data_IF_337881092469
#
_entry.id   IF_337881092469
#
_cell.length_a   1.000
_cell.length_b   1.000
_cell.length_c   1.000
_cell.angle_alpha   90.00
_cell.angle_beta   90.00
_cell.angle_gamma   90.00
#
_symmetry.space_group_name_H-M   'P 1'
#
loop_
_entity.id
_entity.type
_entity.pdbx_description
1 polymer ?
#
# COMPACT_ATOMS: atom_id res chain seq x y z
N UNK A 1 -16.10 -5.57 -3.22
CA UNK A 1 -14.63 -4.97 -3.19
C UNK A 1 -12.98 -6.60 -3.14
N UNK A 2 -13.54 -6.96 -4.13
CA UNK A 2 -12.54 -7.89 -4.71
C UNK A 2 -11.03 -7.15 -5.08
N UNK A 3 -10.16 -7.96 -4.80
CA UNK A 3 -8.96 -7.75 -4.82
C UNK A 3 -8.13 -8.42 -6.32
N UNK A 4 -6.88 -8.31 -6.52
CA UNK A 4 -6.08 -9.47 -7.39
C UNK A 4 -6.14 -10.83 -7.47
N UNK A 5 -6.26 -11.52 -5.85
CA UNK A 5 -6.10 -12.94 -5.40
C UNK A 5 -7.17 -13.09 -4.48
N UNK A 6 -8.50 -12.43 -4.39
CA UNK A 6 -9.12 -12.61 -3.50
C UNK A 6 -10.56 -11.98 -3.29
N UNK A 7 -11.53 -12.74 -3.37
CA UNK A 7 -13.27 -12.25 -3.22
C UNK A 7 -13.36 -10.94 -1.90
N UNK A 8 -12.65 -11.88 -0.62
CA UNK A 8 -12.49 -10.97 0.10
C UNK A 8 -11.36 -10.69 0.61
N UNK A 9 -11.14 -8.92 0.94
CA UNK A 9 -10.54 -7.67 0.65
C UNK A 9 -9.74 -8.12 2.33
N UNK A 10 -8.62 -7.55 2.32
CA UNK A 10 -8.08 -7.16 3.62
C UNK A 10 -7.85 -5.15 3.45
N UNK A 11 -8.05 -5.07 4.69
CA UNK A 11 -7.29 -3.68 4.40
C UNK A 11 -5.85 -2.86 3.98
N UNK A 12 -4.79 -3.68 3.66
CA UNK A 12 -3.90 -3.50 3.08
C UNK A 12 -4.25 -3.19 0.90
N UNK A 13 -4.67 -4.52 1.02
CA UNK A 13 -5.12 -4.58 -0.69
C UNK A 13 -6.40 -3.53 -1.25
N UNK A 14 -6.90 -3.67 -0.28
CA UNK A 14 -7.80 -2.16 -0.27
C UNK A 14 -7.73 -0.86 -0.16
N UNK A 15 -6.78 -0.34 0.78
CA UNK A 15 -5.78 0.97 0.82
C UNK A 15 -5.10 1.20 -0.73
N UNK A 16 -4.17 0.07 -1.20
CA UNK A 16 -3.64 0.62 -2.41
C UNK A 16 -4.70 1.07 -3.48
N UNK A 17 -5.79 0.32 -3.15
CA UNK A 17 -6.77 0.54 -4.68
C UNK A 17 -7.78 1.76 -4.53
N UNK A 18 -8.21 2.14 -3.49
CA UNK A 18 -8.77 3.76 -3.07
C UNK A 18 -7.57 4.89 -2.81
N UNK A 19 -6.04 4.45 -2.74
CA UNK A 19 -5.16 5.55 -2.27
C UNK A 19 -4.35 5.43 -3.77
N UNK A 20 -4.59 4.40 -4.28
CA UNK A 20 -3.38 4.88 -5.65
C UNK A 20 -3.95 4.55 -6.55
N UNK A 21 -4.92 3.65 -6.76
CA UNK A 21 -6.36 3.56 -7.89
C UNK A 21 -5.72 2.33 -8.50
N UNK A 22 -4.71 1.20 -8.43
CA UNK A 22 -4.65 0.14 -8.88
C UNK A 22 -4.70 -1.05 -7.29
N UNK A 23 -5.45 -2.12 -7.94
CA UNK A 23 -5.40 -3.06 -7.07
C UNK A 23 -4.54 -4.14 -6.90
N UNK A 24 -3.77 -4.28 -5.80
CA UNK A 24 -2.91 -5.23 -5.45
C UNK A 24 -3.31 -6.68 -4.69
N UNK A 25 -2.47 -7.58 -4.53
CA UNK A 25 -2.56 -8.66 -4.02
C UNK A 25 -3.19 -8.52 -2.11
N UNK A 26 -3.61 -9.60 -1.83
CA UNK A 26 -3.66 -9.41 -0.82
C UNK A 26 -2.55 -9.20 0.36
N UNK A 27 -2.58 -8.58 1.80
CA UNK A 27 -1.79 -8.38 2.61
C UNK A 27 -0.14 -7.11 1.85
N UNK A 28 -0.60 -6.70 0.82
CA UNK A 28 0.49 -6.12 0.49
C UNK A 28 -0.01 -4.39 0.11
N UNK A 29 0.55 -3.64 -0.06
CA UNK A 29 0.36 -2.34 0.58
C UNK A 29 1.21 -1.05 -0.71
N UNK A 30 0.66 -0.28 -1.45
CA UNK A 30 1.46 0.43 -2.39
C UNK A 30 2.08 0.06 -3.78
N UNK A 31 1.22 -1.77 -4.05
CA UNK A 31 2.64 -1.51 -5.00
C UNK A 31 1.00 -2.87 -5.99
N UNK A 32 1.73 -3.18 -7.16
CA UNK A 32 0.41 -3.92 -7.76
C UNK A 32 0.48 -4.99 -7.78
N UNK A 33 -0.04 -6.13 -8.83
CA UNK A 33 -0.50 -7.80 -8.28
C UNK A 33 0.82 -8.30 -8.75
N UNK A 34 2.28 -8.02 -8.91
CA UNK A 34 3.14 -8.10 -9.75
C UNK A 34 4.06 -8.68 -8.03
N UNK A 35 3.76 -7.89 -7.25
CA UNK A 35 4.24 -8.17 -6.07
C UNK A 35 3.80 -9.30 -4.97
N UNK A 36 4.46 -10.26 -5.06
CA UNK A 36 3.65 -11.58 -4.32
C UNK A 36 3.97 -11.50 -2.57
N UNK A 37 3.13 -11.92 -1.86
CA UNK A 37 3.38 -11.32 -0.09
C UNK A 37 3.97 -11.98 0.28
N UNK A 38 4.70 -11.41 0.94
CA UNK A 38 5.91 -11.08 1.59
C UNK A 38 7.05 -11.34 0.68
N UNK A 39 7.19 -11.60 -0.32
CA UNK A 39 8.13 -11.05 -1.17
C UNK A 39 9.06 -9.84 -1.54
N UNK A 40 9.97 -9.97 -0.72
CA UNK A 40 10.78 -8.11 -0.06
C UNK A 40 11.54 -7.92 -1.60
N UNK A 41 11.99 -8.72 -2.22
CA UNK A 41 12.69 -8.92 -4.02
C UNK A 41 11.96 -7.83 -4.46
N UNK A 42 10.50 -8.43 -4.80
CA UNK A 42 9.81 -7.69 -6.09
C UNK A 42 8.94 -6.15 -5.36
N UNK A 43 8.84 -6.43 -4.14
CA UNK A 43 8.50 -4.51 -3.23
C UNK A 43 10.19 -3.87 -3.92
N UNK A 44 10.73 -4.30 -4.10
CA UNK A 44 12.03 -3.45 -4.35
C UNK A 44 12.28 -3.16 -5.79
N UNK A 45 11.45 -3.58 -6.81
CA UNK A 45 10.88 -3.26 -7.89
C UNK A 45 10.31 -1.94 -7.70
N UNK A 46 10.76 -0.78 -8.11
CA UNK A 46 9.56 0.72 -8.39
C UNK A 46 8.91 0.75 -9.49
N UNK A 47 8.82 -0.04 -10.42
CA UNK A 47 8.50 -0.81 -11.93
C UNK A 47 6.48 -1.23 -11.04
N UNK A 48 6.68 -1.91 -9.83
CA UNK A 48 5.89 -2.25 -9.37
C UNK A 48 4.89 -1.42 -8.16
N UNK A 49 5.39 0.13 -8.16
CA UNK A 49 4.89 0.56 -7.16
C UNK A 49 3.95 1.71 -7.40
N UNK A 50 2.62 1.12 -6.96
CA UNK A 50 1.58 2.32 -6.83
C UNK A 50 1.49 3.59 -6.36
N UNK A 51 1.80 4.71 -6.99
CA UNK A 51 2.13 6.06 -5.85
C UNK A 51 0.38 6.54 -5.91
N UNK A 52 0.07 6.70 -4.69
CA UNK A 52 -1.00 7.55 -3.73
C UNK A 52 -1.54 8.74 -4.67
N UNK A 53 -2.39 8.95 -3.81
CA UNK A 53 -3.28 10.47 -4.31
C UNK A 53 -2.14 11.36 -3.11
N UNK A 54 -1.72 11.32 -2.46
CA UNK A 54 -1.10 11.86 -1.26
C UNK A 54 0.07 12.26 -1.99
N UNK A 55 1.27 11.57 -2.61
CA UNK A 55 2.34 11.26 -3.44
C UNK A 55 1.77 12.22 -4.65
N UNK A 56 0.69 11.87 -5.37
CA UNK A 56 0.77 13.00 -6.42
C UNK A 56 0.11 14.66 -6.21
N UNK A 57 -0.39 14.89 -4.99
CA UNK A 57 -0.49 16.26 -4.52
C UNK A 57 0.40 16.60 -4.13
N UNK A 58 2.02 16.22 -3.32
CA UNK A 58 3.19 16.41 -2.94
C UNK A 58 3.85 16.82 -4.29
N UNK A 59 4.11 15.93 -5.38
CA UNK A 59 4.43 16.61 -6.57
C UNK A 59 3.79 17.83 -7.41
N UNK A 60 2.57 17.91 -7.08
CA UNK A 60 1.90 19.24 -7.47
C UNK A 60 1.78 20.13 -6.64
N UNK A 61 3.00 20.07 -5.66
CA UNK A 61 3.54 21.48 -4.87
C UNK A 61 2.33 21.55 -3.44
N UNK A 62 1.52 20.52 -2.92
CA UNK A 62 0.37 20.38 -2.21
C UNK A 62 0.86 20.11 -1.20
N UNK A 63 0.34 20.34 0.14
CA UNK A 63 0.25 19.84 1.22
C UNK A 63 -0.25 18.35 1.21
N UNK A 64 -0.05 17.27 2.32
CA UNK A 64 -0.95 16.21 2.35
C UNK A 64 -0.62 15.80 3.83
N UNK A 65 -1.53 15.01 4.22
CA UNK A 65 -1.45 14.88 5.89
C UNK A 65 -2.14 13.65 6.17
N UNK A 66 -1.84 12.70 7.49
CA UNK A 66 -2.92 11.66 7.38
C UNK A 66 -3.21 11.73 8.87
N UNK A 67 -4.17 11.07 9.54
CA UNK A 67 -5.25 11.09 10.57
C UNK A 67 -5.74 9.52 11.22
N UNK A 68 -5.13 8.89 11.74
CA UNK A 68 -5.91 7.64 12.14
C UNK A 68 -5.81 7.50 13.64
N UNK A 69 -6.86 6.92 14.09
CA UNK A 69 -6.44 6.00 15.71
C UNK A 69 -6.14 5.21 15.58
N UNK A 70 -5.81 4.21 14.42
CA UNK A 70 -4.94 3.08 14.89
C UNK A 70 -3.29 3.28 14.69
N UNK A 71 -2.61 2.73 14.54
CA UNK A 71 -0.77 3.09 14.37
C UNK A 71 -0.42 3.27 13.40
N UNK A 72 -0.05 4.40 13.07
CA UNK A 72 0.59 5.26 11.83
C UNK A 72 0.85 4.39 10.38
N UNK A 73 1.61 3.20 10.81
CA UNK A 73 2.17 2.47 10.13
C UNK A 73 1.03 1.35 9.71
N UNK A 74 0.00 0.78 10.43
CA UNK A 74 -1.80 0.17 9.91
C UNK A 74 -1.29 0.13 8.28
N UNK A 75 -2.34 -1.05 7.97
CA UNK A 75 -1.95 -0.96 6.45
C UNK A 75 -2.73 0.49 5.73
N UNK A 76 -4.48 1.19 6.38
CA UNK A 76 -4.61 1.62 6.00
C UNK A 76 -3.84 3.41 5.58
N UNK A 77 -3.46 3.77 6.97
CA UNK A 77 -2.63 4.62 6.58
C UNK A 77 -1.18 4.74 6.02
N UNK A 78 -0.78 3.51 5.53
CA UNK A 78 0.50 2.85 5.10
C UNK A 78 0.10 3.10 3.53
N UNK A 79 -0.84 3.01 3.20
CA UNK A 79 -1.23 2.87 1.90
C UNK A 79 -0.90 4.41 1.14
N UNK A 80 -1.07 5.36 1.75
CA UNK A 80 -0.39 6.66 1.39
C UNK A 80 0.56 7.03 0.98
N UNK A 81 1.41 6.11 1.94
CA UNK A 81 3.28 6.59 1.75
C UNK A 81 4.01 5.44 1.79
N UNK A 82 3.47 3.94 1.98
CA UNK A 82 4.59 2.92 1.95
C UNK A 82 4.26 2.15 0.72
N UNK A 83 5.28 1.20 -0.01
CA UNK A 83 5.46 0.15 -0.81
C UNK A 83 6.36 -0.97 -0.22
N UNK A 84 4.92 -1.88 0.11
CA UNK A 84 5.43 -3.09 1.01
C UNK A 84 4.36 -4.48 0.50
N UNK A 85 5.98 -5.27 0.42
CA UNK A 85 5.07 -6.89 0.00
C UNK A 85 4.42 -7.54 1.20
N UNK A 86 4.33 -6.77 2.85
CA UNK A 86 3.53 -7.51 3.44
C UNK A 86 3.27 -6.34 4.51
N UNK A 87 1.82 -5.99 4.90
CA UNK A 87 1.29 -5.18 5.70
C UNK A 87 1.93 -5.26 7.21
N UNK A 88 2.52 -6.46 7.86
CA UNK A 88 2.77 -6.57 9.09
C UNK A 88 4.34 -6.28 9.05
N UNK A 89 5.02 -5.96 8.07
CA UNK A 89 6.51 -5.14 8.49
C UNK A 89 6.21 -3.62 8.59
N UNK A 90 5.68 -3.46 9.65
CA UNK A 90 5.79 -1.95 10.33
C UNK A 90 6.74 -1.76 10.76
N UNK A 91 7.92 -2.66 11.38
CA UNK A 91 9.18 -2.18 11.73
C UNK A 91 10.12 -2.88 11.31
N UNK A 92 11.30 -3.16 12.40
CA UNK A 92 12.31 -3.77 11.54
C UNK A 92 12.07 -5.47 12.56
N UNK A 93 11.91 -5.19 13.70
CA UNK A 93 11.62 -6.66 14.16
C UNK A 93 10.55 -7.50 13.85
N UNK A 94 9.37 -6.64 13.16
CA UNK A 94 8.41 -7.60 12.42
C UNK A 94 8.38 -8.55 11.20
#
# INVERSE_FOLDING_TARGET
>A
TYNTNSQVVDSASSATAFLCGVKGNLWTVGVDSNVLQSNCTDALNTSFHAHSIAKWFQDAGRSAGIVTTTRVTHATPAGAFAHSANRGWEDDAS
#
